data_IF_077142660904
#
_entry.id   IF_077142660904
#
_cell.length_a   1.000
_cell.length_b   1.000
_cell.length_c   1.000
_cell.angle_alpha   90.00
_cell.angle_beta   90.00
_cell.angle_gamma   90.00
#
_symmetry.space_group_name_H-M   'P 1'
#
loop_
_entity.id
_entity.type
_entity.pdbx_description
1 polymer ?
#
# COMPACT_ATOMS: atom_id res chain seq x y z
N UNK A 1 -8.87 -18.85 69.58
CA UNK A 1 -10.00 -19.75 68.58
C UNK A 1 -9.20 -19.11 67.19
N UNK A 2 -8.21 -19.96 66.34
CA UNK A 2 -7.54 -18.97 65.32
C UNK A 2 -9.06 -18.97 64.15
N UNK A 3 -9.28 -17.32 63.81
CA UNK A 3 -10.36 -16.83 62.77
C UNK A 3 -9.97 -17.27 61.39
N UNK A 4 -8.66 -17.97 61.16
CA UNK A 4 -8.31 -18.37 59.40
C UNK A 4 -8.99 -19.48 59.35
N UNK A 5 -9.59 -20.50 60.09
CA UNK A 5 -10.47 -21.55 59.63
C UNK A 5 -11.78 -21.05 59.23
N UNK A 6 -12.52 -19.78 59.64
CA UNK A 6 -13.85 -19.54 59.18
C UNK A 6 -14.00 -19.07 57.93
N UNK A 7 -13.26 -18.49 57.75
CA UNK A 7 -12.92 -17.74 56.33
C UNK A 7 -12.21 -18.63 55.00
N UNK A 8 -12.40 -19.25 54.57
CA UNK A 8 -11.67 -20.13 53.15
C UNK A 8 -11.62 -18.84 52.18
N UNK A 9 -10.39 -18.68 51.22
CA UNK A 9 -10.84 -18.08 50.33
C UNK A 9 -10.98 -18.80 49.17
N UNK A 10 -11.94 -18.36 48.81
CA UNK A 10 -12.16 -19.10 46.91
C UNK A 10 -11.89 -18.11 46.05
N UNK A 11 -11.13 -19.22 45.07
CA UNK A 11 -10.32 -17.93 43.96
C UNK A 11 -11.47 -17.50 43.38
N UNK A 12 -11.62 -15.79 43.17
CA UNK A 12 -12.41 -15.85 42.26
C UNK A 12 -13.51 -15.77 41.44
N UNK A 13 -14.60 -15.26 42.25
CA UNK A 13 -15.99 -15.51 41.58
C UNK A 13 -16.21 -15.06 40.49
N UNK A 14 -16.22 -15.51 39.20
CA UNK A 14 -16.29 -14.64 37.88
C UNK A 14 -17.85 -14.28 37.76
N UNK A 15 -18.53 -14.46 38.40
CA UNK A 15 -20.08 -13.67 38.51
C UNK A 15 -19.63 -12.39 38.81
N UNK A 16 -18.48 -12.01 39.87
CA UNK A 16 -18.37 -10.82 40.59
C UNK A 16 -17.65 -9.99 40.23
N UNK A 17 -16.70 -10.89 39.11
CA UNK A 17 -15.77 -9.86 38.54
C UNK A 17 -16.04 -8.11 37.74
N UNK A 18 -15.80 -6.80 38.30
CA UNK A 18 -16.23 -6.14 38.68
C UNK A 18 -15.22 -5.45 36.86
N UNK A 19 -14.29 -6.00 36.64
CA UNK A 19 -13.58 -5.73 35.56
C UNK A 19 -13.67 -6.73 33.92
N UNK A 20 -15.04 -7.82 34.31
CA UNK A 20 -15.48 -8.20 33.36
C UNK A 20 -16.17 -7.37 31.69
N UNK A 21 -15.81 -7.80 30.20
CA UNK A 21 -16.09 -7.06 29.49
C UNK A 21 -17.67 -7.05 29.48
N UNK A 22 -18.21 -5.71 29.29
CA UNK A 22 -19.70 -6.10 29.31
C UNK A 22 -20.21 -5.89 27.86
N UNK A 23 -19.44 -6.28 26.91
CA UNK A 23 -18.94 -6.50 25.29
C UNK A 23 -18.27 -7.39 24.80
N UNK A 24 -19.12 -8.46 24.86
CA UNK A 24 -18.31 -9.48 23.96
C UNK A 24 -18.85 -9.40 22.43
N UNK A 25 -17.62 -8.57 21.77
CA UNK A 25 -17.79 -8.37 20.19
C UNK A 25 -17.73 -9.92 19.33
N UNK A 26 -19.21 -10.12 18.69
CA UNK A 26 -19.09 -11.20 18.11
C UNK A 26 -18.81 -11.08 16.52
N UNK A 27 -17.75 -11.66 16.29
CA UNK A 27 -17.27 -11.65 15.06
C UNK A 27 -17.91 -11.89 14.41
N UNK A 28 -19.17 -11.23 13.36
CA UNK A 28 -20.29 -12.65 12.65
C UNK A 28 -19.32 -12.02 11.49
N UNK A 29 -18.89 -13.58 10.62
CA UNK A 29 -18.20 -13.64 9.86
C UNK A 29 -18.97 -13.40 8.60
N UNK A 30 -18.86 -12.82 7.74
CA UNK A 30 -19.73 -12.37 6.71
C UNK A 30 -19.97 -13.68 6.06
N UNK A 31 -21.24 -13.57 5.36
CA UNK A 31 -22.05 -14.97 4.95
C UNK A 31 -21.18 -15.68 3.58
N UNK A 32 -20.67 -16.74 3.87
CA UNK A 32 -20.50 -17.31 2.42
C UNK A 32 -21.13 -16.26 1.05
N UNK A 33 -20.24 -15.90 -0.09
CA UNK A 33 -20.96 -15.88 -0.98
C UNK A 33 -21.98 -16.89 -1.51
N UNK A 34 -22.76 -16.39 -1.58
CA UNK A 34 -23.65 -17.28 -2.90
C UNK A 34 -23.50 -17.74 -3.81
N UNK A 35 -23.19 -18.82 -4.50
CA UNK A 35 -22.95 -18.90 -6.24
C UNK A 35 -24.39 -17.81 -6.71
N UNK A 36 -23.97 -17.26 -7.34
CA UNK A 36 -24.67 -16.34 -8.14
C UNK A 36 -25.03 -17.38 -9.52
N UNK A 37 -26.12 -17.95 -9.67
CA UNK A 37 -26.56 -18.31 -10.94
C UNK A 37 -26.01 -17.20 -11.82
N UNK A 38 -25.19 -17.46 -12.86
CA UNK A 38 -24.59 -16.09 -14.18
C UNK A 38 -26.04 -16.40 -15.12
N UNK A 39 -26.59 -15.15 -15.06
CA UNK A 39 -27.63 -14.93 -16.55
C UNK A 39 -26.33 -15.20 -16.92
N UNK A 40 -26.72 -15.86 -18.69
CA UNK A 40 -26.23 -15.95 -19.57
C UNK A 40 -26.48 -14.22 -20.68
N UNK A 41 -25.62 -13.35 -19.93
CA UNK A 41 -25.82 -11.86 -20.78
C UNK A 41 -24.19 -12.10 -21.57
N UNK A 42 -24.42 -11.46 -22.64
CA UNK A 42 -23.41 -11.46 -23.85
C UNK A 42 -22.05 -11.22 -23.30
N UNK A 43 -20.84 -12.07 -23.49
CA UNK A 43 -19.41 -11.40 -23.34
C UNK A 43 -18.92 -9.76 -22.81
N UNK A 44 -18.64 -9.66 -21.57
CA UNK A 44 -17.98 -9.21 -21.06
C UNK A 44 -16.81 -8.87 -22.04
N UNK A 45 -16.39 -7.48 -22.45
CA UNK A 45 -15.48 -7.64 -23.06
C UNK A 45 -14.06 -7.78 -21.99
N UNK A 46 -12.88 -8.88 -22.47
CA UNK A 46 -11.84 -8.97 -21.65
C UNK A 46 -11.41 -7.49 -20.48
N UNK A 47 -10.95 -7.57 -19.50
CA UNK A 47 -10.14 -6.55 -19.12
C UNK A 47 -9.59 -5.85 -19.96
N UNK A 48 -9.26 -4.46 -19.78
CA UNK A 48 -8.32 -3.89 -20.66
C UNK A 48 -7.01 -4.47 -20.36
N UNK A 49 -6.34 -4.39 -21.60
CA UNK A 49 -5.08 -5.25 -21.10
C UNK A 49 -4.31 -4.04 -20.61
N UNK A 50 -3.39 -4.94 -19.40
CA UNK A 50 -2.57 -4.10 -18.49
C UNK A 50 -1.71 -2.70 -19.27
N UNK A 51 -1.71 -1.52 -19.42
CA UNK A 51 -0.91 -0.53 -19.73
C UNK A 51 0.40 -0.94 -19.59
N UNK A 52 1.01 -0.54 -21.01
CA UNK A 52 2.28 -0.61 -21.03
C UNK A 52 2.67 -0.38 -20.22
N UNK A 53 3.77 -0.73 -19.51
CA UNK A 53 5.14 -0.62 -18.59
C UNK A 53 5.76 0.59 -19.12
N UNK A 54 5.63 1.84 -18.55
CA UNK A 54 6.38 2.84 -18.64
C UNK A 54 7.91 2.59 -18.40
N UNK A 55 8.57 2.15 -18.98
CA UNK A 55 10.43 2.36 -19.27
C UNK A 55 10.80 3.49 -18.73
N UNK A 56 11.53 3.38 -17.87
CA UNK A 56 12.17 4.66 -17.41
C UNK A 56 13.82 4.31 -16.64
N UNK A 57 14.43 4.58 -17.08
CA UNK A 57 16.03 4.45 -16.78
C UNK A 57 16.60 5.39 -15.98
N UNK A 58 16.64 5.35 -14.55
CA UNK A 58 17.39 6.85 -13.70
C UNK A 58 18.94 6.61 -14.04
N UNK A 59 19.02 7.20 -14.15
CA UNK A 59 20.77 7.09 -14.72
C UNK A 59 21.73 7.76 -13.46
N UNK A 60 20.93 9.18 -12.32
CA UNK A 60 21.80 9.60 -11.02
C UNK A 60 20.42 9.85 -10.18
N UNK A 61 20.75 10.41 -9.22
CA UNK A 61 20.48 11.22 -8.27
C UNK A 61 21.53 12.44 -7.93
N UNK A 62 21.48 13.46 -7.94
CA UNK A 62 22.44 14.39 -7.53
C UNK A 62 21.55 15.48 -6.46
N UNK A 63 22.25 16.08 -5.80
CA UNK A 63 21.96 17.11 -4.78
C UNK A 63 21.81 16.90 -3.28
N UNK A 64 21.07 17.42 -2.35
CA UNK A 64 21.11 17.60 -0.97
C UNK A 64 19.87 17.47 -0.40
N UNK A 65 19.63 16.94 0.58
CA UNK A 65 18.08 16.80 1.50
C UNK A 65 16.92 17.87 0.91
N UNK A 66 17.28 18.70 0.99
CA UNK A 66 16.44 20.06 0.48
C UNK A 66 15.99 19.75 -1.10
N UNK A 67 17.08 20.03 -1.98
CA UNK A 67 16.86 20.10 -3.34
C UNK A 67 17.46 18.63 -4.43
N UNK A 68 16.59 18.07 -4.35
CA UNK A 68 17.60 16.68 -5.05
C UNK A 68 17.02 16.91 -6.64
N UNK A 69 18.21 16.65 -7.44
CA UNK A 69 17.60 16.32 -9.00
C UNK A 69 17.84 14.93 -9.66
N UNK A 70 17.20 14.09 -10.36
CA UNK A 70 17.22 13.24 -10.81
C UNK A 70 17.71 13.33 -12.22
N UNK A 71 18.68 12.77 -13.16
CA UNK A 71 18.55 12.68 -14.40
C UNK A 71 18.04 11.01 -14.64
N UNK A 72 17.35 11.19 -15.37
CA UNK A 72 16.83 9.74 -16.23
C UNK A 72 16.66 9.80 -17.77
N UNK A 73 16.93 8.70 -17.78
CA UNK A 73 16.87 8.41 -19.60
C UNK A 73 15.18 7.96 -19.66
N UNK A 74 14.16 8.39 -20.87
CA UNK A 74 13.04 8.11 -21.14
C UNK A 74 12.83 8.23 -22.95
N UNK A 75 12.47 7.23 -23.28
CA UNK A 75 12.53 6.95 -24.68
C UNK A 75 13.83 7.74 -25.52
N UNK A 76 14.90 7.39 -24.72
CA UNK A 76 16.24 7.63 -25.41
C UNK A 76 16.57 8.90 -25.36
N UNK A 77 16.12 9.96 -24.46
CA UNK A 77 16.33 11.39 -24.26
C UNK A 77 16.69 11.07 -22.84
N UNK A 78 17.77 12.02 -22.63
CA UNK A 78 18.21 12.69 -21.05
C UNK A 78 17.20 13.34 -20.63
N UNK A 79 16.53 13.33 -19.35
CA UNK A 79 16.01 14.46 -18.83
C UNK A 79 16.58 14.98 -17.66
N UNK A 80 16.47 15.99 -16.93
CA UNK A 80 16.88 16.63 -15.53
C UNK A 80 15.45 16.55 -14.74
N UNK A 81 15.27 16.37 -14.21
CA UNK A 81 13.58 16.44 -13.32
C UNK A 81 14.18 16.57 -11.66
N UNK A 82 13.07 17.79 -11.20
CA UNK A 82 12.89 17.64 -9.80
C UNK A 82 11.01 17.29 -8.97
N UNK A 83 11.70 17.57 -7.78
CA UNK A 83 9.90 17.10 -7.25
C UNK A 83 9.22 17.52 -7.79
N UNK A 84 7.97 17.19 -7.59
CA UNK A 84 6.91 17.72 -8.56
C UNK A 84 6.64 17.85 -9.57
N UNK A 85 7.89 18.18 -10.41
CA UNK A 85 7.77 18.25 -11.83
C UNK A 85 7.21 17.26 -12.60
N UNK A 86 6.28 17.72 -13.94
CA UNK A 86 5.97 16.95 -14.70
C UNK A 86 6.78 16.77 -15.72
N UNK A 87 6.78 15.24 -16.48
CA UNK A 87 7.98 15.13 -17.72
C UNK A 87 6.66 14.87 -19.07
N UNK A 88 6.87 15.24 -20.01
CA UNK A 88 6.40 15.69 -21.14
C UNK A 88 4.82 15.06 -20.99
N UNK A 89 4.46 15.25 -20.13
CA UNK A 89 2.39 15.35 -19.37
C UNK A 89 2.44 13.76 -19.27
N UNK A 90 3.16 12.54 -19.52
CA UNK A 90 3.56 11.65 -19.52
C UNK A 90 3.55 10.90 -17.75
N UNK A 91 4.03 11.31 -17.01
CA UNK A 91 4.31 11.20 -15.53
C UNK A 91 4.95 12.22 -15.11
N UNK A 92 4.63 12.60 -13.47
CA UNK A 92 4.58 13.39 -12.25
C UNK A 92 5.58 13.16 -11.45
N UNK A 93 6.74 13.57 -11.07
CA UNK A 93 8.00 13.12 -9.92
C UNK A 93 6.77 13.38 -8.83
N UNK A 94 6.57 12.22 -8.39
CA UNK A 94 6.50 12.56 -6.68
C UNK A 94 7.26 13.19 -5.89
N UNK A 95 8.36 12.48 -5.65
CA UNK A 95 9.12 12.06 -5.05
C UNK A 95 10.90 11.78 -5.05
N UNK A 96 12.04 11.94 -4.38
CA UNK A 96 13.22 12.03 -5.24
C UNK A 96 14.20 11.04 -4.35
N UNK A 97 14.30 9.87 -3.56
CA UNK A 97 14.91 9.33 -2.93
C UNK A 97 16.36 8.98 -3.23
N UNK A 98 17.80 9.16 -2.48
CA UNK A 98 18.70 9.16 -2.96
C UNK A 98 19.10 7.65 -3.85
N UNK A 99 18.18 6.84 -3.46
CA UNK A 99 18.43 4.81 -3.96
C UNK A 99 17.50 4.90 -4.59
N UNK A 100 16.44 5.56 -4.93
CA UNK A 100 15.25 5.45 -6.21
C UNK A 100 14.21 6.22 -6.31
N UNK A 101 13.56 6.60 -7.82
CA UNK A 101 12.49 7.63 -7.98
C UNK A 101 11.20 7.08 -8.15
N UNK A 102 10.39 7.94 -7.04
CA UNK A 102 9.01 7.32 -7.11
C UNK A 102 8.33 8.51 -8.43
N UNK A 103 7.59 8.16 -9.50
CA UNK A 103 6.85 8.64 -10.07
C UNK A 103 5.57 8.34 -10.36
N UNK A 104 4.21 9.20 -10.44
CA UNK A 104 3.07 8.78 -10.68
C UNK A 104 2.87 9.20 -12.26
N UNK A 105 2.49 7.85 -13.33
CA UNK A 105 2.55 7.79 -14.13
C UNK A 105 0.80 8.21 -14.69
N UNK A 106 0.67 9.58 -15.37
CA UNK A 106 -0.80 10.02 -15.61
C UNK A 106 -1.59 8.76 -16.70
N UNK A 107 -0.81 8.29 -17.66
CA UNK A 107 -0.96 7.04 -18.43
C UNK A 107 -1.56 5.90 -17.78
N UNK A 108 -0.92 5.33 -16.67
CA UNK A 108 -1.15 4.37 -16.28
C UNK A 108 -2.15 4.18 -14.92
N UNK A 109 -1.94 5.99 -14.48
CA UNK A 109 -2.44 6.33 -13.38
C UNK A 109 -2.01 5.43 -11.87
N UNK A 110 -0.71 6.01 -11.78
CA UNK A 110 -0.10 4.36 -10.78
C UNK A 110 1.02 5.24 -10.34
N UNK A 111 1.44 4.52 -9.54
CA UNK A 111 2.43 5.35 -9.04
C UNK A 111 3.30 3.39 -8.73
N UNK A 112 4.79 4.29 -9.40
CA UNK A 112 5.89 3.48 -10.20
C UNK A 112 7.44 4.21 -9.30
N UNK A 113 8.00 2.97 -8.86
CA UNK A 113 9.33 3.38 -8.25
C UNK A 113 10.11 2.85 -8.87
N UNK A 114 11.17 2.94 -9.28
CA UNK A 114 12.64 3.10 -10.23
C UNK A 114 13.91 3.01 -9.23
N UNK A 115 14.32 2.10 -9.04
CA UNK A 115 15.70 2.30 -8.63
C UNK A 115 16.82 2.62 -9.01
N UNK A 116 17.63 3.78 -9.16
CA UNK A 116 18.83 3.45 -9.73
C UNK A 116 19.08 2.99 -10.40
N UNK A 117 20.10 2.84 -11.87
CA UNK A 117 20.86 1.74 -12.60
C UNK A 117 19.70 0.94 -13.12
N UNK A 118 18.44 0.89 -13.12
CA UNK A 118 17.52 0.57 -13.99
C UNK A 118 17.09 -1.15 -13.34
N UNK A 119 17.08 -1.20 -12.32
CA UNK A 119 16.57 -2.75 -11.87
C UNK A 119 15.36 -3.24 -12.34
N UNK A 120 14.80 -3.98 -13.28
CA UNK A 120 14.23 -4.49 -13.79
C UNK A 120 13.46 -5.59 -12.53
N UNK A 121 12.15 -4.96 -11.94
CA UNK A 121 11.80 -6.46 -11.68
C UNK A 121 10.51 -6.24 -12.20
#
# INVERSE_FOLDING_TARGET
ELLSGKFKFTPGNESKDPFKPLVVKKVVLPPAPTPVSKPSGPSAPPPPPPPKPIQLFVSGVCGNENERLAMIMFENKPYVVSKDMVVDGKFKVVDILPDRLVIYSNKEQMRRTFPIGGGKE
#
